data_IF_211634119363
#
_entry.id   IF_211634119363
#
_cell.length_a   1.000
_cell.length_b   1.000
_cell.length_c   1.000
_cell.angle_alpha   90.00
_cell.angle_beta   90.00
_cell.angle_gamma   90.00
#
_symmetry.space_group_name_H-M   'P 1'
#
loop_
_entity.id
_entity.type
_entity.pdbx_description
1 polymer ?
#
# COMPACT_ATOMS: atom_id res chain seq x y z
N UNK A 1 -18.76 -25.04 21.96
CA UNK A 1 -18.87 -23.74 21.37
C UNK A 1 -18.41 -23.15 22.41
N UNK A 2 -17.01 -22.01 21.97
CA UNK A 2 -15.96 -21.33 22.99
C UNK A 2 -16.60 -20.09 23.74
N UNK A 3 -17.75 -19.85 23.68
CA UNK A 3 -18.34 -18.63 23.70
C UNK A 3 -17.62 -17.32 22.77
N UNK A 4 -17.46 -17.42 21.80
CA UNK A 4 -16.88 -16.64 20.58
C UNK A 4 -18.24 -16.48 19.97
N UNK A 5 -18.37 -15.40 19.43
CA UNK A 5 -19.54 -15.16 18.59
C UNK A 5 -18.71 -14.04 17.74
N UNK A 6 -19.30 -14.03 16.15
CA UNK A 6 -19.17 -13.23 15.30
C UNK A 6 -19.20 -11.51 15.18
N UNK A 7 -18.36 -10.80 15.22
CA UNK A 7 -18.65 -9.48 14.65
C UNK A 7 -19.23 -8.78 13.94
N UNK A 8 -20.42 -8.20 14.20
CA UNK A 8 -21.58 -7.75 13.20
C UNK A 8 -20.88 -7.53 11.73
N UNK A 9 -20.26 -6.22 12.13
CA UNK A 9 -18.87 -6.51 10.19
C UNK A 9 -17.92 -6.98 10.19
N UNK A 10 -18.29 -7.52 9.11
CA UNK A 10 -17.41 -8.32 8.05
C UNK A 10 -16.50 -7.54 6.86
N UNK A 11 -14.93 -7.66 7.05
CA UNK A 11 -14.48 -7.02 5.88
C UNK A 11 -14.14 -7.93 4.61
N UNK A 12 -13.64 -7.29 3.56
CA UNK A 12 -13.24 -8.45 2.75
C UNK A 12 -11.58 -7.83 2.47
N UNK A 13 -11.29 -8.76 1.25
CA UNK A 13 -10.00 -8.56 0.73
C UNK A 13 -9.74 -8.75 -0.42
N UNK A 14 -9.29 -7.64 -1.32
CA UNK A 14 -8.91 -7.73 -2.42
C UNK A 14 -7.87 -8.74 -3.14
N UNK A 15 -8.50 -9.45 -3.99
CA UNK A 15 -7.16 -10.46 -4.69
C UNK A 15 -7.19 -9.53 -6.20
N UNK A 16 -5.92 -9.66 -6.71
CA UNK A 16 -5.29 -9.65 -7.91
C UNK A 16 -4.37 -10.77 -8.26
N UNK A 17 -4.95 -10.93 -9.24
CA UNK A 17 -4.18 -12.09 -10.18
C UNK A 17 -2.70 -11.58 -11.39
N UNK A 18 -1.72 -12.02 -10.64
CA UNK A 18 -0.21 -11.45 -11.01
C UNK A 18 0.09 -12.48 -12.14
N UNK A 19 -0.09 -13.30 -12.60
CA UNK A 19 -0.12 -14.38 -13.77
C UNK A 19 -0.12 -13.76 -15.32
N UNK A 20 -1.23 -12.62 -15.21
CA UNK A 20 -1.62 -11.96 -16.43
C UNK A 20 -0.84 -10.67 -16.44
N UNK A 21 -1.05 -9.66 -17.53
CA UNK A 21 -0.80 -8.94 -17.57
C UNK A 21 -0.87 -7.31 -16.65
N UNK A 22 -0.13 -6.77 -16.08
CA UNK A 22 -0.58 -5.37 -15.35
C UNK A 22 -0.46 -4.66 -15.54
N UNK A 23 -1.90 -4.03 -15.74
CA UNK A 23 -1.67 -2.83 -16.56
C UNK A 23 -0.92 -1.83 -16.85
N UNK A 24 -0.93 -0.70 -17.64
CA UNK A 24 -0.17 0.45 -17.48
C UNK A 24 -0.77 1.84 -17.20
N UNK A 25 -0.52 2.58 -16.37
CA UNK A 25 -0.81 3.65 -15.93
C UNK A 25 0.27 5.00 -15.98
N UNK A 26 -0.22 5.92 -16.98
CA UNK A 26 1.04 6.86 -17.06
C UNK A 26 1.08 7.49 -15.86
N UNK A 27 2.44 8.26 -15.61
CA UNK A 27 2.41 9.22 -14.51
C UNK A 27 1.86 10.43 -15.15
N UNK A 28 1.06 11.85 -14.45
CA UNK A 28 1.37 13.15 -15.07
C UNK A 28 2.53 13.93 -15.33
N UNK A 29 3.00 14.47 -16.04
CA UNK A 29 4.47 15.28 -16.69
C UNK A 29 5.05 15.94 -15.15
N UNK A 30 6.18 15.84 -15.19
CA UNK A 30 7.02 16.06 -13.58
C UNK A 30 6.82 15.14 -12.61
N UNK A 31 6.14 14.53 -12.13
CA UNK A 31 6.21 13.03 -11.41
C UNK A 31 7.22 12.07 -11.58
N UNK A 32 7.07 11.30 -10.82
CA UNK A 32 8.22 10.38 -10.97
C UNK A 32 8.12 9.02 -9.94
N UNK A 33 8.27 7.81 -9.51
CA UNK A 33 7.83 6.66 -8.86
C UNK A 33 9.57 6.55 -8.84
N UNK A 34 10.01 6.83 -7.61
CA UNK A 34 11.58 5.96 -6.80
C UNK A 34 11.14 4.81 -5.27
N UNK A 35 11.35 4.31 -5.94
CA UNK A 35 12.07 3.21 -4.50
C UNK A 35 12.54 4.04 -3.33
N UNK A 36 12.19 3.28 -2.13
CA UNK A 36 12.71 3.61 -0.69
C UNK A 36 14.29 3.14 -0.72
N UNK A 37 14.89 1.93 -1.78
CA UNK A 37 16.17 1.95 -2.00
C UNK A 37 17.04 3.17 -2.39
N UNK A 38 16.34 3.95 -3.81
CA UNK A 38 16.67 4.87 -4.39
C UNK A 38 16.64 6.37 -4.14
N UNK A 39 15.42 6.11 -2.83
CA UNK A 39 15.37 7.68 -2.28
C UNK A 39 14.58 7.34 -1.25
N UNK A 40 15.09 7.43 0.17
CA UNK A 40 14.85 7.15 1.63
C UNK A 40 14.53 8.73 2.68
N UNK A 41 13.81 9.22 2.12
CA UNK A 41 13.32 11.02 3.13
C UNK A 41 12.64 10.05 4.48
N UNK A 42 12.53 10.17 5.13
CA UNK A 42 11.84 9.36 6.52
C UNK A 42 11.13 10.74 6.97
N UNK A 43 11.31 11.68 7.00
CA UNK A 43 10.45 13.33 6.99
C UNK A 43 9.36 13.32 5.90
N UNK A 44 9.53 13.15 4.63
CA UNK A 44 8.51 13.10 3.51
C UNK A 44 7.85 11.71 3.51
N UNK A 45 8.63 10.79 3.97
CA UNK A 45 7.72 9.44 4.51
C UNK A 45 6.57 10.07 5.20
N UNK A 46 6.92 10.22 6.25
CA UNK A 46 6.20 10.91 7.44
C UNK A 46 5.01 11.67 7.10
N UNK A 47 5.25 12.50 6.56
CA UNK A 47 4.51 13.78 5.86
C UNK A 47 3.55 13.25 5.36
N UNK A 48 3.53 12.56 4.36
CA UNK A 48 2.58 11.32 3.20
C UNK A 48 1.76 10.34 3.72
N UNK A 49 2.17 10.00 4.35
CA UNK A 49 1.75 9.02 5.24
C UNK A 49 0.71 9.73 6.55
N UNK A 50 0.94 10.79 7.20
CA UNK A 50 0.51 11.23 8.08
C UNK A 50 -1.08 11.82 7.42
N UNK A 51 -0.25 13.02 6.31
CA UNK A 51 -1.75 13.56 5.30
C UNK A 51 -2.47 12.70 4.55
N UNK A 52 -1.67 11.34 4.30
CA UNK A 52 -2.62 10.71 3.17
C UNK A 52 -3.50 9.98 3.93
N UNK A 53 -3.51 9.73 5.51
CA UNK A 53 -4.58 8.75 6.09
C UNK A 53 -5.85 9.83 6.76
N UNK A 54 -5.72 11.30 6.28
CA UNK A 54 -6.33 12.29 6.91
C UNK A 54 -6.38 12.56 8.46
N UNK A 55 -5.12 12.24 9.05
CA UNK A 55 -4.59 12.57 10.42
C UNK A 55 -4.80 13.91 10.74
N UNK A 56 -5.49 14.54 11.66
CA UNK A 56 -5.53 15.92 11.94
C UNK A 56 -3.97 16.64 12.47
N UNK A 57 -3.76 18.30 12.20
CA UNK A 57 -2.85 18.97 12.59
C UNK A 57 -1.74 18.24 11.16
N UNK A 58 -0.51 18.88 12.36
CA UNK A 58 0.76 18.25 11.68
C UNK A 58 1.52 17.14 12.27
N UNK A 59 2.31 16.29 11.77
CA UNK A 59 3.03 15.01 11.93
C UNK A 59 3.42 15.69 14.01
N UNK A 60 2.69 14.62 14.42
CA UNK A 60 3.44 14.99 15.90
C UNK A 60 4.07 13.58 16.44
N UNK A 61 4.38 12.78 15.20
CA UNK A 61 4.66 11.49 15.48
C UNK A 61 6.32 11.47 15.04
N UNK A 62 7.15 10.96 16.23
CA UNK A 62 8.74 10.94 15.35
C UNK A 62 9.00 10.15 14.10
N UNK A 63 9.91 10.35 13.31
CA UNK A 63 10.35 9.65 12.17
C UNK A 63 11.00 8.43 12.59
N UNK A 64 11.20 7.92 14.08
CA UNK A 64 11.37 6.84 14.67
C UNK A 64 10.38 5.72 14.52
N UNK A 65 9.02 6.21 14.46
CA UNK A 65 8.20 5.04 14.05
C UNK A 65 8.23 4.36 12.67
N UNK A 66 8.75 5.41 11.58
CA UNK A 66 9.05 5.41 10.28
C UNK A 66 10.48 4.19 10.48
N UNK A 67 11.61 4.44 11.13
CA UNK A 67 12.55 3.02 11.54
C UNK A 67 12.13 2.43 11.83
N UNK A 68 11.31 2.31 12.35
CA UNK A 68 10.91 0.81 13.52
C UNK A 68 10.31 -0.11 12.22
N UNK A 69 9.14 0.80 11.19
CA UNK A 69 8.74 -0.12 9.86
C UNK A 69 9.48 -0.50 9.18
N UNK A 70 10.34 0.28 9.04
CA UNK A 70 11.62 -0.39 7.71
C UNK A 70 12.59 -1.29 8.88
N UNK A 71 12.46 -1.59 10.06
CA UNK A 71 13.82 -2.08 10.60
C UNK A 71 13.23 -3.84 10.48
N UNK A 72 11.66 -3.98 9.99
CA UNK A 72 11.18 -5.01 9.85
C UNK A 72 11.53 -6.10 9.02
N UNK A 73 11.79 -7.84 9.18
CA UNK A 73 12.65 -8.54 8.45
C UNK A 73 12.28 -8.78 6.97
N UNK A 74 11.19 -8.49 7.14
CA UNK A 74 10.94 -8.93 5.24
C UNK A 74 10.33 -7.39 4.90
N UNK A 75 10.93 -6.14 4.98
CA UNK A 75 10.97 -4.77 4.90
C UNK A 75 11.73 -4.98 3.26
N UNK A 76 11.19 -4.74 2.46
CA UNK A 76 12.08 -5.11 1.28
C UNK A 76 12.35 -3.37 0.41
N UNK A 77 13.15 -2.27 0.68
CA UNK A 77 13.16 -0.91 -0.05
C UNK A 77 13.09 -0.41 -1.27
N UNK A 78 13.41 -1.80 -1.74
CA UNK A 78 12.64 -1.64 -3.85
C UNK A 78 11.58 -1.75 -4.08
N UNK A 79 10.91 -2.53 -3.12
CA UNK A 79 9.09 -2.77 -3.47
C UNK A 79 8.25 -1.76 -2.61
N UNK A 80 8.78 -0.64 -1.66
CA UNK A 80 8.73 0.32 -1.35
C UNK A 80 8.38 1.81 -1.76
N UNK A 81 7.59 2.03 -2.63
CA UNK A 81 7.63 2.90 -3.73
C UNK A 81 6.62 4.76 -3.08
N UNK A 82 7.19 5.51 -3.65
CA UNK A 82 6.75 6.87 -3.23
C UNK A 82 6.46 7.35 -4.81
N UNK A 83 5.53 8.13 -5.16
CA UNK A 83 5.24 9.09 -6.42
C UNK A 83 5.95 10.41 -5.81
N UNK A 84 7.19 10.68 -6.13
CA UNK A 84 7.61 12.20 -6.05
C UNK A 84 6.78 13.30 -7.07
N UNK A 85 6.50 14.48 -6.50
CA UNK A 85 5.94 15.56 -7.08
C UNK A 85 6.66 16.51 -7.96
N UNK A 86 6.69 17.54 -8.52
CA UNK A 86 7.72 18.71 -9.00
C UNK A 86 8.52 19.76 -8.19
N UNK A 87 7.49 19.40 -7.09
CA UNK A 87 8.26 20.65 -6.33
C UNK A 87 9.28 19.63 -5.10
N UNK A 88 9.33 18.42 -4.94
CA UNK A 88 10.15 17.20 -4.84
C UNK A 88 9.37 16.84 -3.63
N UNK A 89 8.27 16.69 -2.96
CA UNK A 89 7.91 16.33 -2.18
C UNK A 89 6.90 14.78 -2.19
N UNK A 90 6.49 13.86 -1.99
CA UNK A 90 5.85 13.05 -1.77
C UNK A 90 4.64 12.73 -1.30
N UNK A 91 4.28 12.41 -2.75
CA UNK A 91 2.66 12.80 -3.30
C UNK A 91 1.68 11.97 -2.81
N UNK A 92 2.56 10.47 -2.86
CA UNK A 92 1.86 9.32 -2.73
C UNK A 92 2.99 8.21 -1.57
N UNK A 93 2.60 7.28 -1.16
CA UNK A 93 3.39 6.26 -0.61
C UNK A 93 2.81 5.10 -1.08
N UNK A 94 3.33 3.89 -0.94
CA UNK A 94 2.96 2.66 -1.86
C UNK A 94 3.82 1.54 -0.92
N UNK A 95 3.38 0.78 -0.02
CA UNK A 95 4.14 0.35 0.36
C UNK A 95 4.02 -1.27 0.30
N UNK A 96 4.61 -2.51 -0.74
CA UNK A 96 4.23 -3.57 -0.78
C UNK A 96 5.30 -4.40 0.22
N UNK A 97 4.31 -5.65 0.14
CA UNK A 97 5.23 -6.81 0.41
C UNK A 97 5.34 -8.01 -0.01
N UNK A 98 6.44 -9.06 0.03
CA UNK A 98 6.39 -9.87 -0.50
C UNK A 98 6.80 -10.94 -0.29
N UNK A 99 5.71 -12.25 -0.13
CA UNK A 99 6.32 -13.85 0.15
C UNK A 99 6.57 -14.62 -0.37
N UNK A 100 8.15 -15.06 -0.45
CA UNK A 100 8.44 -15.65 -1.56
C UNK A 100 7.95 -17.28 -1.75
N UNK A 101 7.78 -17.97 -0.30
CA UNK A 101 7.11 -19.13 -0.05
C UNK A 101 5.73 -19.79 -0.72
N UNK A 102 4.55 -18.26 -0.68
CA UNK A 102 3.35 -17.80 -0.89
C UNK A 102 3.42 -17.70 -2.44
N UNK A 103 4.69 -16.96 -2.93
CA UNK A 103 4.36 -16.25 -3.98
C UNK A 103 3.46 -14.81 -4.02
N UNK A 104 2.90 -14.71 -2.99
CA UNK A 104 1.77 -13.53 -2.49
C UNK A 104 2.80 -12.11 -2.51
N UNK A 105 1.99 -11.27 -2.94
CA UNK A 105 2.69 -9.76 -2.78
C UNK A 105 1.28 -9.54 -1.59
N UNK A 106 1.27 -8.57 -0.49
CA UNK A 106 0.29 -7.98 0.26
C UNK A 106 0.60 -6.10 0.45
N UNK A 107 -0.26 -5.68 -0.50
CA UNK A 107 -0.34 -3.78 -0.24
C UNK A 107 -0.84 -3.41 1.36
N UNK A 108 -0.02 -2.91 1.80
CA UNK A 108 0.18 -2.46 3.14
C UNK A 108 1.24 -1.46 3.45
N UNK A 109 1.00 0.08 3.71
CA UNK A 109 0.00 0.94 3.12
C UNK A 109 -0.29 1.73 1.81
N UNK A 110 -1.08 2.11 1.74
CA UNK A 110 -0.90 2.82 0.23
C UNK A 110 -2.08 4.23 0.78
N UNK A 111 -1.35 5.28 0.48
CA UNK A 111 -2.35 6.17 0.99
C UNK A 111 -2.03 8.00 -0.06
N UNK A 112 -2.24 8.66 0.08
CA UNK A 112 -2.02 9.45 -0.76
C UNK A 112 -2.11 10.96 -0.06
N UNK A 113 -1.18 11.37 -0.10
CA UNK A 113 -1.42 13.30 -0.11
C UNK A 113 -2.94 13.92 -0.33
N UNK A 114 -3.94 14.47 -0.05
CA UNK A 114 -5.32 14.99 -0.41
C UNK A 114 -4.94 15.94 -1.52
N UNK A 115 -3.62 16.79 -1.37
CA UNK A 115 -3.48 18.01 -2.31
C UNK A 115 -3.04 17.34 -3.64
N UNK A 116 -2.83 15.60 -3.73
CA UNK A 116 -2.42 15.10 -5.17
C UNK A 116 -3.43 14.24 -5.13
N UNK A 117 -4.26 14.08 -4.58
CA UNK A 117 -5.71 13.07 -4.60
C UNK A 117 -5.97 13.57 -6.41
N UNK A 118 -7.00 12.28 -7.08
CA UNK A 118 -7.48 12.21 -8.14
C UNK A 118 -6.73 12.36 -9.23
N UNK A 119 -5.68 12.32 -9.19
CA UNK A 119 -4.64 12.96 -10.60
C UNK A 119 -3.90 11.39 -10.98
N UNK A 120 -4.77 10.19 -10.61
CA UNK A 120 -3.94 8.64 -10.50
C UNK A 120 -3.02 8.38 -10.41
N UNK A 121 -2.15 8.88 -9.24
CA UNK A 121 -0.81 8.50 -8.95
C UNK A 121 -0.52 6.96 -8.30
N UNK A 122 -1.91 7.10 -7.08
CA UNK A 122 -1.85 5.83 -6.35
C UNK A 122 -1.98 4.46 -7.44
N UNK A 123 -2.52 5.24 -8.53
CA UNK A 123 -3.28 3.44 -9.63
C UNK A 123 -1.37 3.37 -10.49
N UNK A 124 -1.15 4.40 -10.57
CA UNK A 124 0.06 4.14 -11.24
C UNK A 124 1.21 3.58 -10.38
N UNK A 125 1.40 3.82 -8.99
CA UNK A 125 2.16 3.53 -8.29
C UNK A 125 2.31 2.38 -7.75
N UNK A 126 0.53 1.76 -7.32
CA UNK A 126 0.00 0.49 -7.25
C UNK A 126 1.00 -0.58 -8.43
N UNK A 127 0.21 -0.50 -9.72
CA UNK A 127 0.35 -1.19 -11.10
C UNK A 127 2.05 -0.98 -11.01
N UNK A 128 3.01 -0.32 -10.55
CA UNK A 128 4.42 -0.83 -10.79
C UNK A 128 5.03 -1.35 -9.81
N UNK A 129 4.29 -0.99 -8.57
CA UNK A 129 4.62 -1.87 -6.93
C UNK A 129 4.14 -3.46 -7.47
N UNK A 130 3.04 -3.70 -8.26
CA UNK A 130 2.96 -4.98 -8.57
C UNK A 130 3.62 -5.59 -9.63
N UNK A 131 4.05 -4.82 -10.88
CA UNK A 131 5.66 -5.01 -11.95
C UNK A 131 6.19 -5.65 -10.76
N UNK A 132 7.32 -4.65 -10.52
CA UNK A 132 8.58 -5.64 -9.10
C UNK A 132 8.08 -6.82 -8.44
N UNK A 133 7.00 -6.60 -8.03
CA UNK A 133 6.61 -8.00 -7.41
C UNK A 133 6.31 -9.15 -8.41
N UNK A 134 5.74 -9.15 -9.28
CA UNK A 134 5.80 -10.26 -10.46
C UNK A 134 6.59 -10.78 -10.77
N UNK A 135 8.25 -9.66 -11.19
CA UNK A 135 9.29 -9.74 -11.49
C UNK A 135 10.69 -10.64 -10.57
N UNK A 136 9.87 -10.77 -9.33
CA UNK A 136 10.59 -11.83 -8.24
C UNK A 136 9.55 -12.88 -7.88
N UNK A 137 8.17 -13.10 -8.56
CA UNK A 137 7.88 -14.24 -9.04
C UNK A 137 6.48 -14.22 -8.53
N UNK A 138 6.23 -13.27 -7.87
CA UNK A 138 4.81 -12.93 -7.29
C UNK A 138 3.53 -13.91 -8.42
N UNK A 139 2.38 -14.24 -7.75
CA UNK A 139 1.45 -14.89 -8.89
C UNK A 139 0.23 -14.24 -8.36
N UNK A 140 0.18 -13.19 -6.97
CA UNK A 140 -0.86 -12.85 -6.63
C UNK A 140 -0.77 -11.30 -5.88
N UNK A 141 -1.68 -10.25 -5.61
CA UNK A 141 -1.48 -9.35 -4.73
C UNK A 141 -2.88 -9.39 -3.59
N UNK A 142 -2.49 -9.35 -2.73
CA UNK A 142 -3.98 -8.76 -1.69
C UNK A 142 -4.03 -7.48 -1.05
N UNK A 143 -4.94 -6.79 -1.25
CA UNK A 143 -5.48 -5.67 -0.89
C UNK A 143 -6.58 -5.70 -0.29
N UNK A 144 -6.74 -4.61 0.71
CA UNK A 144 -7.88 -4.69 1.61
C UNK A 144 -9.31 -4.09 0.91
N UNK A 145 -10.71 -3.79 1.36
CA UNK A 145 -11.55 -3.87 1.24
C UNK A 145 -12.11 -2.77 0.46
N UNK A 146 -11.46 -1.56 0.23
CA UNK A 146 -11.82 -0.40 -0.47
C UNK A 146 -12.20 0.02 -1.66
N UNK A 147 -13.11 0.62 -1.58
CA UNK A 147 -13.86 0.56 -3.37
C UNK A 147 -12.66 1.12 -4.26
N UNK A 148 -11.68 1.58 -4.22
CA UNK A 148 -10.48 1.57 -4.66
C UNK A 148 -9.88 0.68 -5.61
N UNK A 149 -10.07 -0.73 -4.89
CA UNK A 149 -9.11 -1.67 -5.65
C UNK A 149 -10.08 -2.54 -6.53
N UNK A 150 -11.03 -2.18 -5.95
CA UNK A 150 -12.20 -2.93 -7.77
C UNK A 150 -12.00 -2.36 -8.55
N UNK A 151 -11.60 -0.94 -8.37
CA UNK A 151 -11.39 -0.22 -9.75
C UNK A 151 -10.50 0.09 -10.79
N UNK A 152 -9.36 -0.57 -9.68
CA UNK A 152 -7.78 -0.97 -10.34
C UNK A 152 -7.90 -2.35 -10.55
N UNK A 153 -8.72 -3.41 -10.43
CA UNK A 153 -8.99 -4.82 -10.85
C UNK A 153 -8.96 -5.96 -10.11
N UNK A 154 -8.92 -5.32 -8.64
CA UNK A 154 -9.04 -6.45 -7.60
C UNK A 154 -10.53 -6.90 -7.48
N UNK A 155 -10.60 -8.47 -7.54
CA UNK A 155 -11.55 -8.92 -6.84
C UNK A 155 -11.85 -9.11 -5.86
N UNK A 156 -13.20 -9.94 -5.26
CA UNK A 156 -13.42 -9.84 -3.60
C UNK A 156 -13.40 -11.51 -3.69
N UNK A 157 -12.01 -11.84 -2.87
CA UNK A 157 -11.65 -13.69 -2.71
C UNK A 157 -11.99 -13.74 -0.85
N UNK A 158 -11.83 -13.19 -0.59
CA UNK A 158 -12.04 -13.54 0.75
C UNK A 158 -12.93 -12.55 1.84
N UNK A 159 -13.54 -12.99 2.74
CA UNK A 159 -14.43 -12.27 3.59
C UNK A 159 -13.73 -12.90 4.85
N UNK A 160 -12.99 -11.49 4.98
CA UNK A 160 -12.58 -11.19 6.49
C UNK A 160 -14.08 -11.54 7.90
N UNK A 161 -13.40 -12.40 8.56
CA UNK A 161 -14.70 -12.24 9.66
C UNK A 161 -13.75 -12.34 10.80
N UNK A 162 -14.12 -11.03 11.77
CA UNK A 162 -13.54 -11.41 12.98
C UNK A 162 -15.01 -11.59 14.36
N UNK A 163 -14.01 -12.59 15.14
CA UNK A 163 -14.34 -13.55 16.43
C UNK A 163 -14.51 -12.78 18.04
N UNK A 164 -15.75 -12.59 18.43
CA UNK A 164 -15.21 -11.89 19.65
C UNK A 164 -15.88 -12.92 21.06
N UNK A 165 -14.93 -12.39 22.10
CA UNK A 165 -15.34 -13.56 23.34
C UNK A 165 -15.63 -12.08 24.39
N UNK A 166 -16.50 -12.11 24.82
CA UNK A 166 -16.73 -11.74 26.09
C UNK A 166 -16.28 -12.32 27.50
N UNK A 167 -15.46 -12.07 28.15
CA UNK A 167 -15.02 -12.54 29.70
C UNK A 167 -15.78 -12.31 30.75
#
# INVERSE_FOLDING_TARGET
>A
RQGYHMAADSDWAGFFDLSGEVPQCPLPEGFSIVSLQEENDLEKINQVMWRGFDHPNEPDCSIDTRRVMQSGPHFQPELNLVVKAPNGEYAVYCGMWYEPECREAYLEPLCTDPDYRKMGLAKAVLYEAMRRTKELGALSCIAGGQPFYEKVGFVHEYVKRDWEKTW
#
